data_IF_844190115336
#
_entry.id   IF_844190115336
#
_cell.length_a   1.000
_cell.length_b   1.000
_cell.length_c   1.000
_cell.angle_alpha   90.00
_cell.angle_beta   90.00
_cell.angle_gamma   90.00
#
_symmetry.space_group_name_H-M   'P 1'
#
loop_
_entity.id
_entity.type
_entity.pdbx_description
1 polymer ?
#
# COMPACT_ATOMS: atom_id res chain seq x y z
N UNK A 1 -17.72 1.76 9.79
CA UNK A 1 -16.77 0.90 10.76
C UNK A 1 -15.33 1.17 9.94
N UNK A 2 -14.19 2.28 10.29
CA UNK A 2 -13.48 2.23 9.05
C UNK A 2 -12.30 0.90 9.21
N UNK A 3 -12.05 0.50 7.33
CA UNK A 3 -11.52 -0.41 7.19
C UNK A 3 -9.87 0.60 7.12
N UNK A 4 -8.83 -0.37 7.52
CA UNK A 4 -7.62 -0.20 7.42
C UNK A 4 -6.85 -1.40 6.79
N UNK A 5 -5.54 -1.41 5.99
CA UNK A 5 -4.54 -2.77 5.49
C UNK A 5 -2.77 -2.05 5.29
N UNK A 6 -2.21 -2.95 6.05
CA UNK A 6 -0.79 -3.00 5.80
C UNK A 6 -0.71 -3.71 4.47
N UNK A 7 0.51 -3.01 3.74
CA UNK A 7 0.68 -4.01 2.41
C UNK A 7 2.68 -3.65 2.77
N UNK A 8 3.40 -4.80 2.93
CA UNK A 8 4.28 -4.66 2.37
C UNK A 8 5.08 -5.20 1.04
N UNK A 9 5.58 -4.95 0.65
CA UNK A 9 6.54 -4.57 -0.30
C UNK A 9 6.20 -3.53 -1.16
N UNK A 10 4.76 -2.52 -0.64
CA UNK A 10 4.61 -1.69 -1.54
C UNK A 10 5.09 -0.62 -2.54
N UNK A 11 6.77 -0.92 -2.81
CA UNK A 11 7.11 -0.06 -3.28
C UNK A 11 7.09 -0.34 -5.23
N UNK A 12 6.74 -1.60 -5.11
CA UNK A 12 7.02 -1.84 -6.45
C UNK A 12 6.10 -3.15 -6.89
N UNK A 13 5.51 -3.58 -8.01
CA UNK A 13 4.58 -4.89 -8.55
C UNK A 13 3.46 -4.53 -7.98
N UNK A 14 3.19 -6.15 -7.73
CA UNK A 14 1.98 -6.35 -7.20
C UNK A 14 1.62 -5.66 -5.77
N UNK A 15 2.41 -5.35 -5.32
CA UNK A 15 2.30 -4.80 -3.51
C UNK A 15 1.92 -3.51 -4.08
N UNK A 16 2.35 -2.91 -4.87
CA UNK A 16 2.00 -1.51 -5.58
C UNK A 16 0.45 -1.37 -6.03
N UNK A 17 0.09 -2.25 -6.94
CA UNK A 17 -1.18 -2.52 -7.10
C UNK A 17 -1.92 -2.45 -6.18
N UNK A 18 -2.21 -3.55 -5.40
CA UNK A 18 -2.93 -3.81 -4.66
C UNK A 18 -3.12 -2.71 -3.47
N UNK A 19 -2.38 -1.94 -3.31
CA UNK A 19 -2.38 -0.38 -2.43
C UNK A 19 -3.03 0.74 -3.54
N UNK A 20 -3.01 0.49 -4.47
CA UNK A 20 -3.92 1.09 -5.51
C UNK A 20 -5.38 0.98 -5.33
N UNK A 21 -5.53 -0.41 -5.86
CA UNK A 21 -6.91 -1.03 -5.99
C UNK A 21 -7.43 -0.39 -4.16
N UNK A 22 -6.85 -1.08 -2.89
CA UNK A 22 -7.33 -0.69 -1.87
C UNK A 22 -7.51 1.20 -1.66
N UNK A 23 -7.19 1.92 -2.07
CA UNK A 23 -7.21 3.21 -2.00
C UNK A 23 -8.16 3.50 -2.54
N UNK A 24 -8.70 3.07 -3.55
CA UNK A 24 -9.69 3.42 -4.72
C UNK A 24 -11.06 3.00 -3.57
N UNK A 25 -10.82 2.20 -2.90
CA UNK A 25 -11.63 1.53 -1.80
C UNK A 25 -11.94 2.39 -0.96
N UNK A 26 -11.81 3.89 -0.73
CA UNK A 26 -11.58 4.21 0.67
C UNK A 26 -10.99 3.78 1.86
N UNK A 27 -10.14 2.69 1.85
CA UNK A 27 -9.38 2.24 3.00
C UNK A 27 -8.27 2.89 3.41
N UNK A 28 -8.03 3.26 4.48
CA UNK A 28 -6.84 3.91 5.24
C UNK A 28 -5.37 2.70 4.99
N UNK A 29 -4.41 3.09 4.58
CA UNK A 29 -3.12 1.53 4.30
C UNK A 29 -1.62 2.61 4.47
N UNK A 30 -0.81 1.68 4.94
CA UNK A 30 0.33 1.32 6.32
C UNK A 30 0.75 0.85 4.76
N UNK A 31 1.86 1.56 4.22
CA UNK A 31 2.65 0.74 3.13
C UNK A 31 4.12 1.00 3.23
N UNK A 32 4.50 -0.43 3.63
CA UNK A 32 5.67 -0.70 4.16
C UNK A 32 6.59 -1.12 2.98
N UNK A 33 7.73 -0.44 2.39
CA UNK A 33 8.21 -0.80 1.02
C UNK A 33 9.74 -1.44 1.46
N UNK A 34 9.77 -2.52 0.45
CA UNK A 34 11.38 -3.86 0.66
C UNK A 34 12.72 -2.29 0.92
N UNK A 35 12.31 -1.55 0.06
CA UNK A 35 13.72 -0.59 -0.08
C UNK A 35 13.30 0.75 0.00
N UNK A 36 13.41 1.68 0.86
CA UNK A 36 12.83 3.05 1.28
C UNK A 36 13.41 3.69 -0.09
N UNK A 37 12.38 4.23 -0.55
CA UNK A 37 12.16 5.17 -1.63
C UNK A 37 12.74 6.26 -1.05
N UNK A 38 14.12 6.67 -1.55
CA UNK A 38 14.86 8.08 -1.39
C UNK A 38 14.66 9.01 -2.71
N UNK A 39 14.00 10.14 -2.69
CA UNK A 39 13.85 10.80 -3.71
C UNK A 39 15.41 11.48 -3.70
#
# INVERSE_FOLDING_TARGET
MSKYALITGASAGIGKEIAEVLAEKNITLFLQPKRRQVN
#
